data_IF_246662477447
#
_entry.id   IF_246662477447
#
_cell.length_a   1.000
_cell.length_b   1.000
_cell.length_c   1.000
_cell.angle_alpha   90.00
_cell.angle_beta   90.00
_cell.angle_gamma   90.00
#
_symmetry.space_group_name_H-M   'P 1'
#
loop_
_entity.id
_entity.type
_entity.pdbx_description
1 polymer ?
#
# COMPACT_ATOMS: atom_id res chain seq x y z
N UNK A 1 -21.80 -54.55 0.92
CA UNK A 1 -20.63 -54.12 0.77
C UNK A 1 -20.61 -53.06 -0.30
N UNK A 2 -20.65 -51.60 0.92
CA UNK A 2 -20.22 -50.15 0.28
C UNK A 2 -18.83 -49.78 -0.62
N UNK A 3 -18.45 -49.39 -1.68
CA UNK A 3 -17.59 -48.64 -2.19
C UNK A 3 -17.60 -47.53 -1.53
N UNK A 4 -16.72 -47.06 -0.88
CA UNK A 4 -16.43 -45.53 -0.66
C UNK A 4 -15.28 -45.30 -1.46
N UNK A 5 -15.81 -44.87 -2.25
CA UNK A 5 -15.07 -44.16 -3.33
C UNK A 5 -14.24 -42.94 -2.53
N UNK A 6 -12.80 -42.86 -2.35
CA UNK A 6 -12.25 -42.17 -1.95
C UNK A 6 -11.98 -41.13 -3.44
N UNK A 7 -12.81 -40.00 -3.51
CA UNK A 7 -12.38 -38.83 -3.94
C UNK A 7 -10.56 -38.38 -3.61
N UNK A 8 -10.29 -38.79 -4.76
CA UNK A 8 -8.48 -37.67 -4.29
C UNK A 8 -8.94 -36.56 -4.65
N UNK A 9 -8.82 -35.53 -3.49
CA UNK A 9 -8.82 -34.43 -3.52
C UNK A 9 -7.46 -33.33 -4.06
N UNK A 10 -7.78 -32.93 -5.65
CA UNK A 10 -7.10 -32.70 -6.35
C UNK A 10 -6.77 -31.55 -5.98
N UNK A 11 -5.50 -31.20 -5.78
CA UNK A 11 -4.62 -30.36 -4.87
C UNK A 11 -4.93 -28.91 -5.94
N UNK A 12 -5.62 -27.96 -5.38
CA UNK A 12 -5.92 -26.45 -6.32
C UNK A 12 -4.34 -25.90 -6.76
N UNK A 13 -4.42 -25.44 -7.74
CA UNK A 13 -2.97 -24.81 -8.13
C UNK A 13 -3.29 -23.04 -8.59
N UNK A 14 -2.15 -22.36 -8.18
CA UNK A 14 -2.66 -21.46 -7.91
C UNK A 14 -0.93 -21.03 -8.79
N UNK A 15 -1.37 -19.73 -9.77
CA UNK A 15 0.27 -19.22 -10.78
C UNK A 15 0.26 -17.61 -9.74
N UNK A 16 1.54 -17.79 -9.14
CA UNK A 16 2.20 -16.50 -7.98
C UNK A 16 2.65 -15.43 -9.10
N UNK A 17 2.98 -14.36 -8.55
CA UNK A 17 3.57 -13.14 -9.07
C UNK A 17 5.17 -13.75 -9.94
N UNK A 18 5.47 -14.76 -9.37
CA UNK A 18 7.07 -14.99 -9.91
C UNK A 18 6.51 -16.09 -11.20
N UNK A 19 5.51 -16.20 -11.23
CA UNK A 19 5.15 -16.92 -12.18
C UNK A 19 5.51 -18.40 -12.56
N UNK A 20 5.32 -19.05 -11.20
CA UNK A 20 5.49 -19.81 -10.67
C UNK A 20 3.77 -20.77 -10.45
N UNK A 21 3.68 -22.11 -10.93
CA UNK A 21 2.49 -22.70 -10.58
C UNK A 21 2.91 -23.55 -9.55
N UNK A 22 2.34 -22.95 -8.49
CA UNK A 22 2.39 -23.86 -6.75
C UNK A 22 0.87 -24.50 -6.06
N UNK A 23 0.94 -26.00 -6.18
CA UNK A 23 0.47 -26.13 -5.71
C UNK A 23 -0.11 -26.21 -4.54
N UNK A 24 -1.07 -25.91 -3.60
CA UNK A 24 -1.80 -25.43 -2.79
C UNK A 24 -2.92 -26.69 -2.21
N UNK A 25 -3.46 -26.63 -0.98
CA UNK A 25 -4.10 -27.50 -0.65
C UNK A 25 -5.69 -26.85 -0.86
N UNK A 26 -6.78 -27.94 -1.39
CA UNK A 26 -8.05 -26.78 -1.40
C UNK A 26 -8.83 -26.65 -0.57
N UNK A 27 -8.30 -26.71 0.53
CA UNK A 27 -8.78 -25.03 1.42
C UNK A 27 -7.47 -24.96 2.22
N UNK A 28 -7.14 -23.27 2.32
CA UNK A 28 -6.06 -23.00 2.46
C UNK A 28 -6.92 -22.07 4.37
N UNK A 29 -6.87 -22.89 5.75
CA UNK A 29 -7.27 -22.64 6.78
C UNK A 29 -6.17 -21.50 7.53
N UNK A 30 -4.86 -21.98 6.96
CA UNK A 30 -3.57 -21.18 7.59
C UNK A 30 -2.83 -20.39 7.20
N UNK A 31 -2.49 -19.33 6.95
CA UNK A 31 -1.73 -18.87 6.32
C UNK A 31 -0.72 -18.21 6.84
N UNK A 32 0.86 -18.10 6.74
CA UNK A 32 1.86 -17.04 6.82
C UNK A 32 1.71 -15.64 6.37
N UNK A 33 1.81 -14.67 6.92
CA UNK A 33 2.40 -13.34 5.97
C UNK A 33 3.37 -12.50 6.42
N UNK A 34 4.61 -12.13 5.62
CA UNK A 34 5.20 -11.15 5.39
C UNK A 34 5.61 -9.45 5.49
N UNK A 35 4.16 -9.34 5.11
CA UNK A 35 4.08 -7.88 5.01
C UNK A 35 2.44 -7.76 5.93
N UNK A 36 2.31 -6.42 6.87
CA UNK A 36 1.42 -6.05 7.97
C UNK A 36 0.30 -6.07 6.76
N UNK A 37 0.55 -5.18 5.61
CA UNK A 37 0.27 -4.63 4.89
C UNK A 37 -1.08 -5.88 3.99
N UNK A 38 -0.70 -7.18 3.97
CA UNK A 38 -1.24 -8.10 3.33
C UNK A 38 -2.57 -8.50 4.82
N UNK A 39 -2.77 -7.64 5.57
CA UNK A 39 -4.13 -7.73 6.89
C UNK A 39 -4.60 -6.71 6.22
N UNK A 40 -4.86 -5.87 5.50
CA UNK A 40 -5.28 -4.91 4.86
C UNK A 40 -6.19 -5.54 3.66
N UNK A 41 -5.08 -6.08 2.68
CA UNK A 41 -5.72 -7.16 1.52
C UNK A 41 -7.04 -8.26 1.89
N UNK A 42 -6.40 -9.16 3.09
CA UNK A 42 -7.24 -9.75 3.58
C UNK A 42 -8.50 -9.25 4.34
N UNK A 43 -8.18 -7.77 4.62
CA UNK A 43 -10.01 -7.22 5.48
C UNK A 43 -10.75 -7.01 4.27
N UNK A 44 -10.29 -6.28 3.18
CA UNK A 44 -11.28 -6.12 1.85
C UNK A 44 -11.82 -7.78 1.12
N UNK A 45 -11.63 -8.97 1.49
CA UNK A 45 -11.67 -10.11 1.30
C UNK A 45 -12.49 -10.67 2.26
N UNK A 46 -12.10 -10.83 3.47
CA UNK A 46 -12.78 -11.37 4.32
C UNK A 46 -13.42 -10.94 5.49
N UNK A 47 -14.52 -11.13 5.98
CA UNK A 47 -15.36 -10.68 7.00
C UNK A 47 -14.12 -10.93 8.73
N UNK A 48 -13.72 -11.92 8.93
CA UNK A 48 -12.24 -12.39 9.39
C UNK A 48 -11.11 -12.35 9.02
N UNK A 49 -10.34 -11.01 8.31
CA UNK A 49 -9.16 -11.26 8.31
C UNK A 49 -7.98 -11.78 9.09
N UNK A 50 -8.01 -11.91 10.45
CA UNK A 50 -7.74 -13.01 11.32
C UNK A 50 -7.52 -14.22 11.23
N UNK A 51 -8.46 -14.81 11.09
CA UNK A 51 -8.96 -16.19 11.54
C UNK A 51 -8.00 -17.03 10.44
N UNK A 52 -7.97 -16.86 9.30
CA UNK A 52 -6.53 -17.77 8.47
C UNK A 52 -5.12 -17.10 9.25
N UNK A 53 -4.44 -16.34 10.07
CA UNK A 53 -3.64 -16.22 9.90
C UNK A 53 -2.81 -17.32 11.14
N UNK A 54 -1.96 -18.16 10.53
CA UNK A 54 -0.78 -18.93 11.47
C UNK A 54 0.12 -17.89 12.15
N UNK A 55 0.46 -16.51 11.49
CA UNK A 55 1.87 -16.05 11.77
C UNK A 55 1.80 -14.73 10.87
N UNK A 56 2.68 -13.93 11.49
CA UNK A 56 1.87 -12.52 10.69
C UNK A 56 3.55 -11.42 11.06
N UNK A 57 4.02 -10.44 10.43
CA UNK A 57 5.55 -9.70 10.95
C UNK A 57 5.33 -9.37 12.21
N UNK A 58 3.94 -8.41 12.55
CA UNK A 58 3.30 -7.84 14.09
C UNK A 58 3.82 -6.54 13.28
N UNK A 59 4.20 -5.84 12.21
CA UNK A 59 4.61 -4.84 11.32
C UNK A 59 3.72 -3.55 11.95
N UNK A 60 3.63 -3.33 13.45
CA UNK A 60 2.96 -2.04 13.35
C UNK A 60 2.86 -0.89 13.07
N UNK A 61 4.63 -0.63 12.23
CA UNK A 61 5.30 0.44 11.90
C UNK A 61 4.55 0.73 9.90
N UNK A 62 4.03 0.07 9.42
CA UNK A 62 3.34 -0.84 8.08
C UNK A 62 2.36 -0.12 8.38
N UNK A 63 1.05 -0.42 9.23
CA UNK A 63 -0.21 -0.35 9.24
C UNK A 63 -0.49 0.97 10.48
N UNK A 64 0.74 1.30 11.13
CA UNK A 64 0.22 2.19 12.36
C UNK A 64 -0.54 1.72 13.50
N UNK A 65 -0.08 2.43 14.56
CA UNK A 65 -0.49 1.66 16.19
C UNK A 65 -1.64 1.52 15.79
N UNK A 66 -2.06 3.04 15.96
CA UNK A 66 -3.74 3.15 16.10
C UNK A 66 -4.73 2.36 14.97
N UNK A 67 -4.12 2.10 14.26
CA UNK A 67 -4.82 1.07 13.54
C UNK A 67 -4.58 -0.55 13.57
N UNK A 68 -3.78 -0.74 13.99
CA UNK A 68 -3.53 -2.16 15.11
C UNK A 68 -4.35 -2.54 15.91
N UNK A 69 -4.65 -1.36 17.03
CA UNK A 69 -5.61 -1.15 17.87
C UNK A 69 -7.09 -1.54 17.27
N UNK A 70 -7.72 -0.86 16.29
CA UNK A 70 -8.76 -0.86 15.76
C UNK A 70 -9.01 -2.55 15.53
N UNK A 71 -8.09 -2.85 14.88
CA UNK A 71 -8.21 -4.64 14.40
C UNK A 71 -7.99 -5.48 15.75
N UNK A 72 -7.30 -5.30 16.72
CA UNK A 72 -7.27 -6.02 18.18
C UNK A 72 -8.42 -5.93 19.13
N UNK A 73 -9.51 -4.46 18.60
CA UNK A 73 -10.97 -4.37 18.79
C UNK A 73 -11.75 -5.17 18.74
N UNK A 74 -11.61 -5.23 17.15
CA UNK A 74 -12.39 -5.85 16.38
C UNK A 74 -12.04 -7.70 16.64
N UNK A 75 -11.35 -7.94 16.33
CA UNK A 75 -10.67 -9.22 16.13
C UNK A 75 -9.24 -9.50 17.42
N UNK A 76 -10.10 -9.47 18.49
CA UNK A 76 -8.71 -9.90 19.70
C UNK A 76 -7.54 -10.78 19.42
N UNK A 77 -8.06 -12.37 18.60
CA UNK A 77 -7.21 -12.79 18.63
C UNK A 77 -5.57 -12.32 17.66
N UNK A 78 -5.57 -11.55 17.05
CA UNK A 78 -4.41 -10.98 16.55
C UNK A 78 -3.22 -10.50 17.19
N UNK A 79 -3.64 -10.36 18.72
CA UNK A 79 -2.91 -9.99 19.90
C UNK A 79 -2.06 -11.64 20.06
N UNK A 80 -2.55 -12.60 20.12
CA UNK A 80 -2.00 -13.77 19.91
C UNK A 80 -1.43 -14.64 18.82
N UNK A 81 -1.68 -13.60 17.48
CA UNK A 81 -0.84 -14.54 16.13
C UNK A 81 0.24 -14.48 16.33
N UNK A 82 1.44 -16.13 16.09
CA UNK A 82 2.93 -15.64 16.53
C UNK A 82 3.10 -14.93 15.36
N UNK A 83 4.84 -14.04 15.88
CA UNK A 83 5.48 -13.15 15.04
C UNK A 83 6.60 -14.14 14.21
N UNK A 84 6.02 -14.15 12.77
CA UNK A 84 6.84 -14.93 11.50
C UNK A 84 8.09 -14.31 10.65
N UNK A 85 8.19 -12.90 10.83
CA UNK A 85 8.89 -12.25 9.84
C UNK A 85 9.32 -11.05 11.43
N UNK A 86 10.05 -9.86 10.65
CA UNK A 86 10.76 -8.31 10.95
C UNK A 86 10.02 -7.34 9.57
N UNK A 87 9.56 -6.48 10.05
CA UNK A 87 9.49 -5.32 9.11
C UNK A 87 10.71 -4.92 8.61
N UNK A 88 11.85 -5.11 8.46
CA UNK A 88 13.43 -4.62 7.77
C UNK A 88 13.23 -5.99 6.89
N UNK A 89 12.67 -6.56 6.52
CA UNK A 89 12.70 -7.41 5.33
C UNK A 89 13.46 -8.88 5.96
N UNK A 90 13.67 -9.61 6.83
CA UNK A 90 14.37 -10.57 7.43
C UNK A 90 13.19 -11.49 7.35
N UNK A 91 13.29 -12.46 6.65
CA UNK A 91 12.74 -14.08 6.57
C UNK A 91 12.83 -14.66 7.62
N UNK A 92 11.80 -15.30 8.87
CA UNK A 92 12.34 -16.02 9.68
C UNK A 92 11.73 -17.60 9.39
N UNK A 93 12.38 -18.17 8.57
CA UNK A 93 12.44 -19.22 8.00
C UNK A 93 11.98 -20.51 9.67
N UNK A 94 12.43 -20.28 11.02
CA UNK A 94 12.31 -21.00 11.77
C UNK A 94 10.79 -20.64 12.38
N UNK A 95 10.45 -19.84 12.69
CA UNK A 95 9.02 -18.96 13.39
C UNK A 95 7.61 -19.22 12.05
N UNK A 96 8.38 -19.56 10.51
CA UNK A 96 7.23 -19.94 9.53
C UNK A 96 7.20 -21.18 9.73
N UNK A 97 8.35 -22.27 10.20
CA UNK A 97 8.04 -23.67 10.11
C UNK A 97 7.46 -24.29 11.58
N UNK A 98 7.46 -23.60 12.58
CA UNK A 98 7.44 -23.30 13.83
C UNK A 98 5.44 -23.20 13.80
N UNK A 99 4.86 -22.26 13.33
CA UNK A 99 3.54 -22.04 12.93
C UNK A 99 3.18 -22.92 12.00
N UNK A 100 3.89 -23.64 11.32
CA UNK A 100 2.81 -24.52 10.57
C UNK A 100 1.70 -24.33 10.02
N UNK A 101 1.87 -23.06 8.75
CA UNK A 101 1.10 -22.67 7.75
C UNK A 101 0.85 -23.63 7.01
N UNK A 102 -0.37 -23.79 6.54
CA UNK A 102 -1.05 -24.66 5.15
C UNK A 102 -0.03 -24.07 3.46
N UNK A 103 -0.15 -22.62 3.45
CA UNK A 103 1.05 -21.63 2.80
C UNK A 103 1.57 -20.52 3.19
N UNK A 104 2.54 -20.61 2.87
CA UNK A 104 3.04 -19.25 3.10
C UNK A 104 3.25 -17.89 2.21
N UNK A 105 2.56 -17.15 2.70
CA UNK A 105 2.33 -16.10 1.15
C UNK A 105 3.02 -14.59 1.99
N UNK A 106 4.25 -14.44 0.84
CA UNK A 106 5.36 -13.55 1.22
C UNK A 106 5.21 -12.37 -0.15
N UNK A 107 5.96 -11.89 0.10
CA UNK A 107 6.69 -10.21 -0.57
C UNK A 107 7.70 -11.10 -1.71
N UNK A 108 7.13 -10.03 -2.96
CA UNK A 108 8.16 -10.31 -4.03
C UNK A 108 9.69 -9.75 -4.13
N UNK A 109 9.82 -8.56 -3.51
CA UNK A 109 11.00 -7.94 -2.99
C UNK A 109 11.67 -7.77 -1.88
N UNK A 110 11.01 -8.93 -0.69
CA UNK A 110 11.40 -9.45 0.80
C UNK A 110 11.22 -10.25 1.00
N UNK A 111 10.79 -11.53 0.15
CA UNK A 111 10.38 -12.71 0.54
C UNK A 111 11.60 -13.41 0.76
N UNK A 112 11.82 -14.96 1.39
CA UNK A 112 12.60 -15.91 1.39
C UNK A 112 13.72 -16.19 0.06
N UNK A 113 14.87 -16.29 0.93
CA UNK A 113 15.78 -17.30 -0.42
C UNK A 113 14.97 -18.15 -1.16
N UNK A 114 16.02 -18.51 -1.88
CA UNK A 114 15.74 -19.77 -3.04
C UNK A 114 15.85 -21.39 -1.98
N UNK A 115 16.60 -20.88 -1.44
CA UNK A 115 17.67 -22.14 -0.22
C UNK A 115 16.43 -22.45 0.67
N UNK A 116 15.62 -21.58 1.58
CA UNK A 116 14.66 -20.93 2.22
C UNK A 116 13.38 -21.86 1.76
N UNK A 117 12.67 -21.18 0.29
CA UNK A 117 12.23 -21.74 -0.10
C UNK A 117 12.20 -23.29 -0.34
N UNK A 118 13.18 -23.94 -0.69
CA UNK A 118 13.07 -25.24 -1.09
C UNK A 118 13.03 -25.85 0.89
N UNK A 119 13.57 -25.56 1.58
CA UNK A 119 13.50 -25.95 3.13
C UNK A 119 11.47 -26.05 3.23
N UNK A 120 11.07 -24.88 2.86
CA UNK A 120 9.53 -24.84 3.37
C UNK A 120 8.60 -25.71 2.97
N UNK A 121 8.90 -25.86 0.68
CA UNK A 121 8.65 -26.98 0.35
C UNK A 121 9.11 -28.52 1.30
N UNK A 122 10.49 -29.08 0.99
CA UNK A 122 10.74 -30.08 1.90
C UNK A 122 9.80 -29.98 3.18
N UNK A 123 9.69 -29.32 3.78
CA UNK A 123 8.64 -29.17 5.01
C UNK A 123 6.98 -29.24 4.88
N UNK A 124 6.58 -29.53 3.24
CA UNK A 124 5.04 -29.19 3.07
C UNK A 124 4.92 -28.29 3.03
N UNK A 125 5.44 -27.15 3.23
CA UNK A 125 4.75 -25.60 3.12
C UNK A 125 5.11 -24.75 1.70
N UNK A 126 4.08 -25.19 0.73
CA UNK A 126 4.24 -24.20 -0.50
C UNK A 126 4.16 -22.90 0.15
N UNK A 127 4.97 -22.14 -1.19
CA UNK A 127 5.18 -20.25 -1.08
C UNK A 127 4.65 -19.65 -2.06
N UNK A 128 3.55 -18.86 -1.92
CA UNK A 128 2.94 -18.30 -2.58
C UNK A 128 3.69 -16.41 -2.87
N UNK A 129 3.73 -15.88 -3.55
CA UNK A 129 4.09 -14.77 -3.64
C UNK A 129 3.03 -13.61 -4.36
N UNK A 130 3.07 -12.09 -3.56
CA UNK A 130 2.23 -11.67 -3.85
C UNK A 130 3.03 -10.53 -3.82
N UNK A 131 2.26 -9.02 -4.14
CA UNK A 131 2.93 -7.80 -4.01
C UNK A 131 1.82 -6.68 -4.23
N UNK A 132 1.83 -5.75 -3.20
CA UNK A 132 1.15 -4.64 -3.20
C UNK A 132 1.87 -3.55 -2.92
N UNK A 133 3.09 -3.24 -3.04
CA UNK A 133 4.04 -2.28 -2.89
C UNK A 133 5.43 -1.88 -3.64
N UNK A 134 5.86 -3.15 -4.45
CA UNK A 134 7.17 -2.63 -5.63
C UNK A 134 6.61 -2.37 -6.75
N UNK A 135 5.71 -3.00 -7.07
CA UNK A 135 4.85 -2.75 -8.47
C UNK A 135 2.93 -2.82 -8.46
N UNK A 136 2.34 -1.90 -7.53
CA UNK A 136 1.17 -1.74 -7.45
C UNK A 136 0.44 -1.31 -8.59
N UNK A 137 0.58 -1.38 -9.43
CA UNK A 137 -0.27 -1.14 -10.88
C UNK A 137 -0.26 -2.20 -11.68
N UNK A 138 0.69 -2.97 -11.82
CA UNK A 138 0.73 -4.68 -11.88
C UNK A 138 0.41 -5.02 -11.30
N UNK A 139 0.57 -5.49 -10.26
CA UNK A 139 0.85 -6.67 -9.34
C UNK A 139 -0.53 -6.67 -8.13
N UNK A 140 -1.19 -5.58 -7.47
CA UNK A 140 -2.28 -5.68 -7.02
C UNK A 140 -3.57 -6.33 -7.22
N UNK A 141 -3.75 -6.26 -8.36
CA UNK A 141 -5.18 -7.33 -9.14
C UNK A 141 -4.78 -8.39 -8.71
N UNK A 142 -3.93 -9.20 -9.52
CA UNK A 142 -3.19 -10.77 -9.31
C UNK A 142 -3.10 -10.87 -7.99
N UNK A 143 -2.57 -10.05 -7.14
CA UNK A 143 -2.32 -10.70 -5.65
C UNK A 143 -3.64 -10.47 -4.87
N UNK A 144 -4.50 -9.75 -5.23
CA UNK A 144 -5.69 -10.04 -4.86
C UNK A 144 -6.86 -11.23 -4.81
N UNK A 145 -6.63 -11.66 -6.16
CA UNK A 145 -7.43 -12.93 -6.95
C UNK A 145 -6.24 -14.09 -6.54
N UNK A 146 -5.03 -13.82 -6.39
CA UNK A 146 -4.40 -14.90 -5.50
C UNK A 146 -4.76 -15.33 -4.29
N UNK A 147 -4.78 -14.25 -3.35
CA UNK A 147 -5.93 -14.23 -1.85
C UNK A 147 -6.63 -14.78 -2.10
N UNK A 148 -7.97 -14.18 -2.87
CA UNK A 148 -9.53 -14.66 -2.92
C UNK A 148 -9.37 -16.08 -3.25
N UNK A 149 -8.40 -16.52 -4.11
CA UNK A 149 -8.25 -18.34 -4.22
C UNK A 149 -7.90 -18.63 -3.11
N UNK A 150 -7.08 -18.49 -2.36
CA UNK A 150 -6.10 -19.11 -1.48
C UNK A 150 -6.87 -19.02 -0.09
N UNK A 151 -7.92 -18.20 -0.16
CA UNK A 151 -9.05 -18.18 1.21
C UNK A 151 -10.53 -18.08 1.04
N UNK A 152 -10.74 -18.75 -0.20
CA UNK A 152 -12.15 -19.53 -0.65
C UNK A 152 -13.20 -18.06 -1.19
N UNK A 153 -12.38 -16.65 -1.34
CA UNK A 153 -12.89 -15.83 -1.05
C UNK A 153 -13.34 -14.59 -2.08
N UNK A 154 -12.68 -15.51 -3.53
CA UNK A 154 -12.07 -15.21 -4.83
C UNK A 154 -13.98 -13.92 -5.61
N UNK A 155 -15.07 -14.59 -4.97
CA UNK A 155 -16.09 -13.42 -5.63
C UNK A 155 -15.81 -12.11 -4.74
N UNK A 156 -15.44 -12.17 -3.58
CA UNK A 156 -15.28 -10.81 -2.90
C UNK A 156 -14.03 -9.86 -3.96
N UNK A 157 -13.12 -10.94 -3.66
CA UNK A 157 -11.95 -9.98 -4.43
C UNK A 157 -12.25 -9.34 -5.80
N UNK A 158 -12.56 -10.29 -6.30
CA UNK A 158 -13.33 -9.83 -7.68
C UNK A 158 -14.47 -8.41 -7.85
N UNK A 159 -15.22 -8.60 -6.95
CA UNK A 159 -15.92 -7.40 -6.81
C UNK A 159 -15.32 -5.80 -6.51
N UNK A 160 -14.16 -6.08 -5.71
CA UNK A 160 -13.08 -5.48 -4.77
C UNK A 160 -12.66 -5.03 -6.14
N UNK A 161 -11.72 -5.44 -6.93
CA UNK A 161 -10.86 -5.52 -7.79
C UNK A 161 -11.80 -4.60 -9.27
N UNK A 162 -13.07 -4.88 -9.47
CA UNK A 162 -14.20 -4.46 -10.71
C UNK A 162 -14.07 -3.39 -10.24
N UNK A 163 -14.46 -2.54 -8.83
CA UNK A 163 -14.94 -1.59 -8.10
C UNK A 163 -13.51 -0.21 -8.49
N UNK A 164 -12.17 -0.88 -7.96
CA UNK A 164 -11.12 -0.40 -8.41
C UNK A 164 -10.44 0.23 -9.33
N UNK A 165 -10.84 -0.66 -10.36
CA UNK A 165 -10.35 -0.69 -11.86
C UNK A 165 -11.26 0.31 -12.47
N UNK A 166 -12.60 0.53 -12.09
CA UNK A 166 -13.60 1.35 -12.87
C UNK A 166 -13.30 2.60 -12.28
N UNK A 167 -12.89 2.57 -11.28
CA UNK A 167 -12.04 4.30 -10.45
C UNK A 167 -10.93 4.75 -11.40
N UNK A 168 -10.36 4.05 -11.39
CA UNK A 168 -8.71 4.19 -12.47
C UNK A 168 -9.09 4.21 -13.86
N UNK A 169 -9.86 3.32 -14.21
CA UNK A 169 -10.26 3.37 -15.67
C UNK A 169 -10.70 5.13 -15.99
N UNK A 170 -12.10 5.80 -15.12
CA UNK A 170 -12.40 6.72 -15.06
C UNK A 170 -11.20 7.48 -15.31
N UNK A 171 -9.98 8.01 -14.33
CA UNK A 171 -8.80 8.57 -14.33
C UNK A 171 -7.49 8.33 -16.01
N UNK A 172 -7.72 7.27 -16.00
CA UNK A 172 -6.77 7.14 -17.17
C UNK A 172 -7.39 7.79 -18.47
N UNK A 173 -8.88 7.32 -18.95
CA UNK A 173 -9.51 7.62 -19.66
C UNK A 173 -9.06 9.43 -19.73
N UNK A 174 -9.38 10.19 -19.00
CA UNK A 174 -9.38 11.62 -18.87
C UNK A 174 -7.78 12.00 -19.21
N UNK A 175 -6.87 11.44 -18.27
CA UNK A 175 -5.72 11.58 -18.28
C UNK A 175 -4.95 11.47 -19.83
N UNK A 176 -5.58 10.23 -20.23
CA UNK A 176 -5.10 10.03 -21.85
C UNK A 176 -5.69 11.12 -22.70
N UNK A 177 -6.26 12.23 -22.55
CA UNK A 177 -6.75 13.60 -23.44
C UNK A 177 -5.71 14.26 -23.10
N UNK A 178 -4.53 14.45 -22.56
CA UNK A 178 -3.97 15.61 -22.00
C UNK A 178 -2.20 15.81 -22.89
N UNK A 179 -2.81 16.44 -23.15
CA UNK A 179 -0.84 16.97 -24.26
C UNK A 179 0.06 16.72 -23.37
N UNK A 180 1.36 16.39 -23.36
CA UNK A 180 2.55 16.70 -22.84
C UNK A 180 2.42 18.14 -21.85
N UNK A 181 2.34 18.86 -22.35
CA UNK A 181 2.99 20.50 -21.77
C UNK A 181 1.92 20.93 -20.84
N UNK A 182 0.45 20.14 -20.61
CA UNK A 182 -0.97 20.10 -19.72
C UNK A 182 -0.45 19.53 -18.75
N UNK A 183 0.73 18.54 -18.55
CA UNK A 183 1.29 17.97 -17.30
C UNK A 183 1.87 18.93 -16.56
N UNK A 184 1.24 19.10 -15.49
CA UNK A 184 1.87 20.37 -14.12
C UNK A 184 3.10 19.07 -13.77
N UNK A 185 4.26 20.17 -13.70
CA UNK A 185 5.47 19.14 -12.58
C UNK A 185 5.13 19.10 -11.37
N UNK A 186 5.67 18.36 -10.17
CA UNK A 186 5.38 17.91 -9.05
C UNK A 186 6.30 17.32 -8.15
N UNK A 187 6.46 18.50 -7.31
CA UNK A 187 7.31 17.54 -5.88
C UNK A 187 6.69 16.42 -5.20
N UNK A 188 6.92 15.19 -5.07
CA UNK A 188 6.64 14.18 -4.15
C UNK A 188 7.90 13.66 -3.33
N UNK A 189 7.55 14.24 -1.84
CA UNK A 189 8.88 13.91 -0.96
C UNK A 189 8.06 12.65 0.14
N UNK A 190 8.57 11.85 -0.10
CA UNK A 190 8.41 10.40 0.80
C UNK A 190 8.54 10.48 2.42
N UNK A 191 8.01 10.51 3.02
CA UNK A 191 8.17 10.44 4.61
C UNK A 191 8.73 11.91 4.57
N UNK A 192 8.02 13.04 4.88
CA UNK A 192 8.52 14.37 4.93
C UNK A 192 8.87 14.36 6.07
N UNK A 193 9.95 15.12 6.14
CA UNK A 193 10.58 15.15 7.47
C UNK A 193 11.24 14.27 8.67
N UNK A 194 11.47 13.49 7.85
CA UNK A 194 12.39 11.74 8.52
C UNK A 194 13.53 12.60 8.82
N UNK A 195 14.18 13.04 7.92
CA UNK A 195 15.41 14.00 8.31
C UNK A 195 16.00 15.16 8.41
N UNK A 196 16.59 15.95 8.80
CA UNK A 196 16.61 17.51 9.02
C UNK A 196 17.03 18.03 7.60
N UNK A 197 17.53 16.67 6.64
CA UNK A 197 18.22 17.40 5.00
C UNK A 197 16.87 16.88 4.57
N UNK A 198 16.52 17.64 3.58
CA UNK A 198 15.35 16.93 2.57
C UNK A 198 15.98 16.51 1.31
N UNK A 199 15.65 16.07 0.56
CA UNK A 199 14.21 15.14 0.61
C UNK A 199 14.22 13.92 0.15
N UNK A 200 13.58 12.72 0.51
CA UNK A 200 13.30 11.45 -0.23
C UNK A 200 12.24 11.77 -0.84
N UNK A 201 12.69 11.08 -2.07
CA UNK A 201 11.81 11.92 -3.34
C UNK A 201 11.66 10.43 -4.39
N UNK A 202 10.00 9.63 -4.75
CA UNK A 202 10.44 8.91 -5.67
C UNK A 202 11.48 9.28 -7.01
N UNK A 203 11.82 8.40 -8.02
CA UNK A 203 11.97 8.11 -9.03
C UNK A 203 11.35 7.59 -9.99
N UNK A 204 11.76 6.76 -11.08
CA UNK A 204 10.80 6.11 -11.93
C UNK A 204 10.20 4.94 -11.10
N UNK A 205 8.68 4.80 -11.47
CA UNK A 205 8.62 3.79 -10.90
C UNK A 205 7.82 3.36 -9.12
N UNK A 206 7.17 2.73 -8.88
CA UNK A 206 6.50 2.76 -7.22
C UNK A 206 5.85 3.87 -7.27
N UNK A 207 6.10 4.32 -5.95
CA UNK A 207 5.31 5.95 -5.89
C UNK A 207 5.01 7.10 -7.12
N UNK A 208 6.10 7.18 -7.79
CA UNK A 208 6.23 8.26 -8.70
C UNK A 208 5.25 7.71 -10.10
N UNK A 209 5.14 6.08 -10.34
CA UNK A 209 3.92 5.53 -10.98
C UNK A 209 2.35 6.38 -10.45
N UNK A 210 2.69 7.05 -9.39
CA UNK A 210 0.90 7.45 -9.43
C UNK A 210 0.87 8.75 -9.99
N UNK A 211 1.78 9.83 -9.35
CA UNK A 211 2.21 11.05 -10.37
C UNK A 211 1.81 10.90 -11.69
N UNK A 212 2.67 9.99 -12.45
CA UNK A 212 2.63 10.07 -14.00
C UNK A 212 0.96 9.48 -14.17
N UNK A 213 0.38 8.55 -13.52
CA UNK A 213 -0.62 7.71 -13.62
C UNK A 213 -2.16 9.35 -13.98
N UNK A 214 -2.09 9.63 -12.81
CA UNK A 214 -3.04 11.20 -12.65
C UNK A 214 -2.49 12.07 -13.61
N UNK A 215 -1.47 12.30 -14.60
CA UNK A 215 -1.39 12.63 -15.98
C UNK A 215 -0.19 14.10 -15.44
N UNK A 216 0.36 13.92 -13.67
CA UNK A 216 1.29 14.96 -13.28
C UNK A 216 2.77 14.61 -14.24
N UNK A 217 3.63 15.29 -13.69
CA UNK A 217 5.06 14.89 -14.25
C UNK A 217 6.04 15.38 -12.79
N UNK A 218 6.85 13.88 -12.43
CA UNK A 218 7.13 13.83 -11.19
C UNK A 218 8.87 14.16 -11.20
N UNK A 219 9.34 14.98 -10.84
CA UNK A 219 10.68 16.16 -10.56
C UNK A 219 11.89 14.68 -10.39
N UNK A 220 11.44 14.22 -9.56
CA UNK A 220 12.20 13.28 -9.49
C UNK A 220 12.90 12.22 -10.38
N UNK A 221 11.84 12.00 -11.10
CA UNK A 221 11.73 11.18 -11.97
C UNK A 221 12.67 11.72 -13.60
N UNK A 222 13.23 12.90 -13.17
CA UNK A 222 14.31 13.18 -14.52
C UNK A 222 15.54 13.04 -13.47
N UNK A 223 15.94 12.66 -12.69
CA UNK A 223 17.29 12.74 -11.98
C UNK A 223 17.79 11.21 -11.29
N UNK A 224 16.68 10.73 -10.61
CA UNK A 224 16.97 9.16 -9.51
C UNK A 224 16.26 8.36 -10.88
N UNK A 225 17.68 7.43 -10.64
CA UNK A 225 17.13 6.30 -11.37
C UNK A 225 16.85 5.03 -10.29
N UNK A 226 16.85 5.37 -9.35
CA UNK A 226 15.99 4.30 -8.57
C UNK A 226 14.41 4.81 -8.03
N UNK A 227 13.94 3.49 -7.84
CA UNK A 227 12.05 3.85 -7.52
C UNK A 227 12.47 5.03 -6.34
N UNK A 228 12.89 4.94 -5.15
CA UNK A 228 13.25 5.90 -4.48
C UNK A 228 14.57 6.40 -4.05
N UNK A 229 15.26 7.93 -3.57
CA UNK A 229 16.26 8.03 -3.81
C UNK A 229 16.27 9.60 -3.10
N UNK A 230 17.62 9.96 -2.77
CA UNK A 230 17.80 11.54 -1.98
C UNK A 230 17.65 12.60 -3.22
N UNK A 231 16.33 13.35 -2.77
CA UNK A 231 16.84 14.47 -4.07
C UNK A 231 17.40 15.71 -4.09
N UNK A 232 18.20 16.37 -4.30
CA UNK A 232 18.75 17.74 -3.63
C UNK A 232 17.98 18.84 -3.83
N UNK A 233 17.86 19.12 -2.57
CA UNK A 233 16.82 20.58 -2.40
C UNK A 233 16.97 21.85 -3.78
N UNK A 234 18.55 22.28 -4.17
CA UNK A 234 18.65 23.41 -4.73
C UNK A 234 18.20 22.38 -6.12
N UNK A 235 18.05 21.28 -6.55
CA UNK A 235 17.81 20.84 -8.01
C UNK A 235 15.48 21.06 -7.53
N UNK A 236 14.99 20.89 -6.86
CA UNK A 236 13.76 21.25 -6.40
C UNK A 236 13.64 22.56 -6.55
N UNK A 237 14.39 23.75 -5.90
CA UNK A 237 13.72 25.23 -5.88
C UNK A 237 14.20 24.85 -7.55
N UNK A 238 15.31 24.97 -8.26
CA UNK A 238 15.80 25.60 -9.91
C UNK A 238 14.69 25.10 -10.70
N UNK A 239 13.93 23.73 -10.28
CA UNK A 239 13.07 23.13 -11.15
C UNK A 239 11.44 23.87 -10.58
N UNK A 240 11.33 24.35 -9.65
CA UNK A 240 10.02 25.41 -9.02
C UNK A 240 8.61 24.40 -9.11
N UNK A 241 8.26 23.05 -9.09
CA UNK A 241 7.40 22.06 -9.08
C UNK A 241 6.21 23.10 -8.55
N UNK A 242 5.12 22.94 -9.37
CA UNK A 242 3.77 23.81 -9.86
C UNK A 242 2.81 22.87 -8.57
N UNK A 243 3.13 21.95 -7.97
CA UNK A 243 2.56 21.13 -7.05
C UNK A 243 3.41 20.39 -6.29
N UNK A 244 3.41 20.90 -4.28
CA UNK A 244 3.87 19.97 -3.80
C UNK A 244 3.42 18.95 -3.15
N UNK A 245 3.83 17.93 -3.23
CA UNK A 245 2.79 16.20 -2.51
C UNK A 245 3.98 15.72 -1.59
N UNK A 246 3.43 15.86 -0.45
CA UNK A 246 4.05 15.16 1.15
C UNK A 246 3.59 13.88 1.62
N UNK A 247 4.02 12.98 1.80
CA UNK A 247 3.74 11.96 2.40
C UNK A 247 3.86 12.03 3.68
N UNK A 248 3.37 11.44 4.81
CA UNK A 248 4.25 11.16 6.65
C UNK A 248 3.09 10.18 7.01
N UNK A 249 2.76 10.01 8.14
CA UNK A 249 2.05 9.04 9.43
C UNK A 249 3.00 9.49 10.30
N UNK A 250 2.13 8.22 11.71
CA UNK A 250 2.61 8.19 13.01
C UNK A 250 4.14 8.19 13.21
N UNK A 251 4.85 7.26 12.14
CA UNK A 251 6.37 7.08 12.38
C UNK A 251 6.78 8.48 12.65
N UNK A 252 6.99 9.54 12.12
CA UNK A 252 7.14 10.90 12.16
C UNK A 252 6.77 12.05 13.09
N UNK A 253 6.51 11.45 14.19
CA UNK A 253 6.03 12.09 15.32
C UNK A 253 7.07 12.63 16.03
N UNK A 254 8.16 11.84 15.81
CA UNK A 254 9.22 12.09 17.08
C UNK A 254 10.08 12.63 16.20
N UNK A 255 10.49 13.05 14.50
CA UNK A 255 11.00 13.37 13.85
C UNK A 255 10.40 14.97 13.57
N UNK A 256 9.12 15.15 13.83
CA UNK A 256 8.54 16.36 13.75
C UNK A 256 8.21 16.55 12.28
N UNK A 257 8.13 15.28 11.71
CA UNK A 257 7.81 15.36 10.05
C UNK A 257 6.22 15.42 10.36
N UNK A 258 5.51 15.12 9.07
CA UNK A 258 4.21 15.19 9.00
C UNK A 258 3.54 14.21 9.05
N UNK A 259 2.54 14.25 9.95
CA UNK A 259 1.94 13.22 10.98
C UNK A 259 0.56 13.09 10.02
N UNK A 260 -0.52 12.38 10.25
CA UNK A 260 -1.74 12.03 9.72
C UNK A 260 -1.72 10.41 9.59
N UNK A 261 -2.81 10.03 9.09
CA UNK A 261 -3.48 8.75 9.21
C UNK A 261 -4.19 8.53 10.55
N UNK A 262 -4.50 7.06 10.77
CA UNK A 262 -4.98 7.03 12.04
C UNK A 262 -4.63 7.31 13.02
N UNK A 263 -5.65 7.76 14.07
CA UNK A 263 -4.92 8.67 15.30
C UNK A 263 -4.45 9.75 15.26
N UNK A 264 -4.88 10.19 14.20
CA UNK A 264 -4.49 11.80 14.03
C UNK A 264 -5.85 12.76 13.56
N UNK A 265 -6.43 13.89 13.90
CA UNK A 265 -7.13 14.76 13.04
C UNK A 265 -6.80 15.50 12.44
N UNK A 266 -7.83 16.35 11.42
CA UNK A 266 -7.60 17.08 10.39
C UNK A 266 -6.73 18.43 10.70
N UNK A 267 -6.72 18.91 12.00
CA UNK A 267 -6.19 20.40 12.47
C UNK A 267 -4.41 19.92 13.00
N UNK A 268 -4.05 18.96 13.50
CA UNK A 268 -3.17 17.96 14.01
C UNK A 268 -1.99 18.03 12.67
N UNK A 269 -3.44 17.60 11.72
CA UNK A 269 -2.03 16.96 9.91
C UNK A 269 -2.03 18.34 9.59
N UNK A 270 -3.06 19.32 9.73
CA UNK A 270 -2.47 20.37 8.33
C UNK A 270 -1.32 21.38 9.57
N UNK A 271 -1.35 21.27 10.77
CA UNK A 271 -0.28 22.39 11.44
C UNK A 271 0.96 21.23 11.15
N UNK A 272 1.21 20.01 11.31
CA UNK A 272 2.32 19.06 10.53
C UNK A 272 2.78 19.24 9.32
N UNK A 273 2.01 19.29 8.10
CA UNK A 273 1.94 20.18 6.70
C UNK A 273 2.68 21.36 6.88
N UNK A 274 1.75 22.25 7.21
CA UNK A 274 2.05 23.65 7.75
C UNK A 274 3.73 23.88 7.82
N UNK A 275 4.36 22.84 9.27
CA UNK A 275 5.65 22.51 9.43
C UNK A 275 6.92 22.76 8.67
N UNK A 276 6.34 21.33 7.86
CA UNK A 276 7.42 20.54 6.57
C UNK A 276 7.53 21.57 5.45
N UNK A 277 6.29 22.19 5.45
CA UNK A 277 6.32 23.38 4.01
C UNK A 277 7.09 24.46 4.65
N UNK A 278 7.56 25.03 5.50
CA UNK A 278 8.36 26.32 6.07
C UNK A 278 9.66 25.51 5.99
N UNK A 279 10.23 24.44 6.27
CA UNK A 279 11.69 24.37 6.08
C UNK A 279 12.28 24.86 4.83
N UNK A 280 13.89 25.04 5.14
CA UNK A 280 14.49 25.73 4.55
C UNK A 280 14.46 25.09 2.98
N UNK A 281 14.64 25.77 1.97
CA UNK A 281 14.11 25.63 0.28
C UNK A 281 12.64 25.56 0.18
N UNK A 282 11.92 24.37 1.03
CA UNK A 282 10.85 24.23 0.75
C UNK A 282 9.90 25.38 0.45
N UNK A 283 10.01 26.30 1.59
CA UNK A 283 9.20 27.55 1.91
C UNK A 283 9.22 28.49 0.54
N UNK A 284 10.30 28.08 -0.48
CA UNK A 284 10.57 28.92 -1.17
C UNK A 284 9.97 28.51 -2.72
N UNK A 285 9.42 27.10 -2.89
CA UNK A 285 8.42 26.98 -3.97
C UNK A 285 7.52 27.60 -4.06
N UNK A 286 7.19 28.05 -5.22
CA UNK A 286 5.71 28.37 -6.06
C UNK A 286 4.73 27.83 -6.00
N UNK A 287 4.83 26.27 -5.36
CA UNK A 287 3.69 25.33 -5.10
C UNK A 287 3.13 25.90 -3.64
N UNK A 288 4.32 25.71 -2.66
CA UNK A 288 4.09 26.37 -1.36
C UNK A 288 3.43 27.67 -1.48
N UNK A 289 3.61 28.39 -1.93
CA UNK A 289 3.72 30.37 -1.74
C UNK A 289 1.88 30.23 -2.16
N UNK A 290 1.68 29.32 -3.30
CA UNK A 290 0.40 29.05 -3.83
C UNK A 290 -0.75 28.83 -3.28
N UNK A 291 -0.30 27.51 -1.87
CA UNK A 291 -1.07 26.97 -1.45
C UNK A 291 -1.32 25.31 -1.98
N UNK A 292 -0.68 25.07 -3.31
CA UNK A 292 -0.49 23.71 -3.67
C UNK A 292 0.66 22.68 -3.34
N UNK A 293 -0.32 22.74 -1.65
CA UNK A 293 0.90 22.03 -1.12
C UNK A 293 -0.10 21.19 -0.13
N UNK A 294 -0.29 19.59 -0.70
CA UNK A 294 -1.19 18.63 0.34
C UNK A 294 -0.34 17.85 0.88
N UNK A 295 -1.16 16.87 1.72
CA UNK A 295 -0.14 16.06 2.67
C UNK A 295 -1.15 14.55 2.55
N UNK A 296 -0.42 13.87 2.19
CA UNK A 296 -1.00 12.04 2.59
C UNK A 296 -0.58 11.24 3.16
N UNK A 297 -1.24 10.31 3.91
CA UNK A 297 -0.95 9.18 4.87
C UNK A 297 -0.08 8.11 3.93
N UNK A 298 0.68 8.30 4.26
CA UNK A 298 1.93 7.14 3.19
C UNK A 298 1.33 5.83 3.45
N UNK A 299 0.32 5.11 3.98
CA UNK A 299 -0.14 3.94 4.29
C UNK A 299 -1.38 3.70 3.19
N UNK A 300 -1.39 4.77 2.55
CA UNK A 300 -2.84 5.14 1.54
C UNK A 300 -1.85 4.93 0.22
N UNK A 301 -0.84 5.40 0.25
CA UNK A 301 0.18 5.08 -1.25
C UNK A 301 1.05 3.21 -1.20
N UNK A 302 0.40 2.63 -2.10
CA UNK A 302 1.07 1.21 -2.64
C UNK A 302 0.56 0.49 -1.13
N UNK A 303 -0.73 0.62 -0.88
CA UNK A 303 -2.11 -0.50 -0.18
C UNK A 303 -2.77 -0.87 -1.59
N UNK A 304 -3.68 -2.47 -0.56
CA UNK A 304 -4.62 -2.33 -1.77
C UNK A 304 -5.78 -1.43 -1.62
N UNK A 305 -5.74 -0.25 -1.26
CA UNK A 305 -6.49 0.60 -0.80
C UNK A 305 -6.23 2.17 -1.36
N UNK A 306 -5.50 1.77 -2.75
CA UNK A 306 -4.36 2.79 -2.97
C UNK A 306 -5.32 3.63 -4.36
N UNK A 307 -6.53 3.16 -4.61
CA UNK A 307 -7.23 4.36 -5.61
C UNK A 307 -7.47 5.21 -4.73
N UNK A 308 -7.67 5.29 -3.62
CA UNK A 308 -8.11 6.76 -3.41
C UNK A 308 -7.29 7.58 -2.91
N UNK A 309 -5.99 7.15 -2.35
CA UNK A 309 -4.81 7.72 -3.24
C UNK A 309 -4.37 8.39 -4.56
N UNK A 310 -4.80 7.46 -5.43
CA UNK A 310 -5.32 7.64 -6.69
C UNK A 310 -5.61 9.08 -7.26
N UNK A 311 -7.11 8.77 -6.47
CA UNK A 311 -8.04 9.88 -6.69
C UNK A 311 -7.74 11.66 -5.79
N UNK A 312 -7.22 11.24 -4.54
CA UNK A 312 -6.38 12.40 -4.03
C UNK A 312 -5.24 13.04 -5.15
N UNK A 313 -4.87 12.34 -5.68
CA UNK A 313 -3.64 12.74 -6.67
C UNK A 313 -4.18 13.28 -7.42
N UNK A 314 -5.35 13.06 -8.65
CA UNK A 314 -5.81 13.43 -9.51
C UNK A 314 -6.69 14.53 -8.97
N UNK A 315 -7.29 14.95 -8.35
CA UNK A 315 -8.40 16.58 -7.83
C UNK A 315 -7.02 16.96 -7.23
N UNK A 316 -5.50 16.91 -6.71
CA UNK A 316 -4.52 17.90 -6.68
C UNK A 316 -4.17 18.30 -7.97
N UNK A 317 -3.78 17.10 -8.54
CA UNK A 317 -2.89 17.71 -9.77
C UNK A 317 -3.99 18.15 -11.21
N UNK A 318 -5.05 17.87 -11.03
CA UNK A 318 -5.67 18.50 -12.09
C UNK A 318 -7.68 18.97 -11.71
N UNK A 319 -7.37 19.77 -10.94
CA UNK A 319 -8.43 20.05 -9.86
C UNK A 319 -10.21 20.17 -10.87
N UNK A 320 -9.76 20.89 -12.08
CA UNK A 320 -11.24 21.42 -13.09
C UNK A 320 -11.25 19.88 -14.02
N UNK A 321 -10.51 18.71 -14.02
CA UNK A 321 -10.53 17.97 -14.71
C UNK A 321 -11.20 16.66 -14.43
N UNK A 322 -11.31 16.75 -12.35
CA UNK A 322 -11.87 15.60 -11.69
C UNK A 322 -12.68 16.57 -10.50
N UNK A 323 -13.25 17.78 -11.19
CA UNK A 323 -13.90 18.62 -9.79
C UNK A 323 -14.89 17.11 -9.40
N UNK A 324 -15.40 15.92 -10.43
CA UNK A 324 -16.21 15.41 -9.92
C UNK A 324 -15.74 14.12 -9.20
N UNK A 325 -14.69 14.02 -8.99
CA UNK A 325 -14.21 12.78 -7.98
C UNK A 325 -14.35 13.37 -6.88
N UNK A 326 -14.63 12.33 -5.79
CA UNK A 326 -14.76 12.37 -4.10
C UNK A 326 -14.06 11.77 -3.72
N UNK A 327 -12.45 11.64 -3.28
CA UNK A 327 -11.70 10.73 -2.65
C UNK A 327 -12.13 10.30 -1.62
N UNK A 328 -13.20 11.52 -0.40
CA UNK A 328 -13.87 10.78 0.76
C UNK A 328 -14.44 9.79 0.83
N UNK A 329 -15.60 10.06 -0.18
CA UNK A 329 -16.80 9.37 -0.86
C UNK A 329 -16.28 7.79 -1.38
N UNK A 330 -15.30 7.82 -2.05
CA UNK A 330 -14.77 6.66 -2.24
C UNK A 330 -13.84 5.49 -1.18
N UNK A 331 -13.76 6.27 -0.09
CA UNK A 331 -13.25 6.10 1.21
C UNK A 331 -14.04 5.41 1.79
N UNK A 332 -15.50 6.21 2.03
CA UNK A 332 -16.71 5.55 2.80
C UNK A 332 -17.27 4.62 1.81
N UNK A 333 -17.60 4.25 0.89
CA UNK A 333 -17.75 3.26 -0.22
C UNK A 333 -16.68 2.06 0.11
N UNK A 334 -15.69 2.45 -0.05
CA UNK A 334 -14.44 0.82 0.66
C UNK A 334 -14.50 0.82 1.97
N UNK A 335 -14.96 1.02 3.18
CA UNK A 335 -15.12 1.10 4.23
C UNK A 335 -16.55 0.49 4.81
N UNK A 336 -17.71 0.94 3.98
CA UNK A 336 -18.70 0.04 4.11
C UNK A 336 -19.06 -1.00 3.61
N UNK A 337 -18.66 -1.71 2.30
CA UNK A 337 -18.73 -2.50 1.16
C UNK A 337 -18.05 -3.39 1.57
N UNK A 338 -16.40 -3.11 1.81
CA UNK A 338 -15.46 -4.23 1.21
C UNK A 338 -14.65 -4.48 2.59
N UNK A 339 -14.02 -3.53 3.56
CA UNK A 339 -13.28 -3.28 4.22
C UNK A 339 -13.59 -3.86 6.10
N UNK A 340 -13.14 -5.46 6.58
CA UNK A 340 -13.56 -5.61 7.59
C UNK A 340 -13.05 -4.91 8.60
N UNK A 341 -12.21 -4.08 8.85
CA UNK A 341 -11.55 -3.07 9.49
C UNK A 341 -11.80 -1.84 8.65
N UNK A 342 -12.80 -0.85 9.18
CA UNK A 342 -12.68 0.40 8.21
C UNK A 342 -11.08 1.27 8.27
N UNK A 343 -10.89 1.96 7.19
CA UNK A 343 -9.85 3.01 7.51
C UNK A 343 -10.37 4.28 8.66
N UNK A 344 -9.72 4.65 9.28
CA UNK A 344 -10.25 5.83 10.12
C UNK A 344 -8.90 7.03 10.50
N UNK A 345 -9.45 7.81 10.49
CA UNK A 345 -8.39 9.11 10.77
C UNK A 345 -8.20 10.05 9.53
N UNK A 346 -6.77 10.98 9.59
CA UNK A 346 -7.08 11.74 8.43
C UNK A 346 -6.06 10.93 7.38
N UNK A 347 -6.83 10.68 6.21
CA UNK A 347 -5.84 10.49 5.25
C UNK A 347 -5.09 11.19 4.52
N UNK A 348 -5.71 12.54 4.56
CA UNK A 348 -4.84 13.60 3.28
C UNK A 348 -5.56 15.16 4.03
N UNK A 349 -4.75 15.75 3.47
CA UNK A 349 -4.71 17.53 3.75
C UNK A 349 -4.37 18.24 3.21
N UNK A 350 -5.02 19.36 2.62
CA UNK A 350 -4.57 20.61 2.06
C UNK A 350 -3.97 21.86 2.91
N UNK A 351 -3.08 22.77 2.79
CA UNK A 351 -2.66 23.96 3.61
C UNK A 351 -3.72 25.05 3.36
N UNK A 352 -4.84 25.07 2.05
CA UNK A 352 -5.35 25.88 1.90
C UNK A 352 -7.16 25.21 2.14
#
# INVERSE_FOLDING_TARGET
MALWAAGTAQAAQVVDLRGRTVKVPDQVHKITIDDGRFLVALSLILADPVKPLAGWPRDIHRIGDATYQQYVKRFPAIAKVPQVASSAGSFNLEAVLAAAPYVAVVSVGAGPSDAQIAQLQAAGIPVVFIDFFDNPFKNQEPSLRILGQLTGSAAKANAYIGYSRQHRDRIAQRVAKLAPKDRPTVFLEAHAGISKDCCNSPGKGNMGEYVDFVGGHNIGADVLKAPVGKLNIEYAISRDPKIYIATGGAHLEKTGGLVLGAGYDAARARASLAAVAQRQGIAQLTAVKTGRTYGLAHQLINSPIDIVAIEAFATWIHPELFKDVDPQKTLNEINQRFLAVPYEGTGWVSLK
#
